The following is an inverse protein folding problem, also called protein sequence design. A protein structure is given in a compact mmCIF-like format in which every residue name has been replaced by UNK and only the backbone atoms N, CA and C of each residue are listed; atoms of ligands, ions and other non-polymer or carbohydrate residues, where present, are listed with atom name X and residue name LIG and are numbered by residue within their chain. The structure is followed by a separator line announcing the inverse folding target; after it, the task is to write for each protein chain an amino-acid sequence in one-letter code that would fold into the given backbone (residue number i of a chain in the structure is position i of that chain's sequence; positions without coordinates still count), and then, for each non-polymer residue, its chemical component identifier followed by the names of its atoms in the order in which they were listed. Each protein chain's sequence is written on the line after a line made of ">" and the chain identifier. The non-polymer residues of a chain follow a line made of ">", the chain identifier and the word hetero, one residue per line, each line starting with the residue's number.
data_IF_867553021206
#
_entry.id   IF_867553021206
#
_cell.length_a   1.000
_cell.length_b   1.000
_cell.length_c   1.000
_cell.angle_alpha   90.00
_cell.angle_beta   90.00
_cell.angle_gamma   90.00
#
_symmetry.space_group_name_H-M   'P 1'
#
loop_
_entity.id
_entity.type
_entity.pdbx_description
1 polymer ?
#
# COMPACT_ATOMS: atom_id res chain seq x y z
N UNK A 1 33.68 -2.43 -19.00
CA UNK A 1 33.99 -2.09 -18.55
C UNK A 1 33.07 -0.64 -18.48
N UNK A 2 33.62 0.48 -19.22
CA UNK A 2 33.07 1.66 -19.87
C UNK A 2 31.63 1.79 -19.40
N UNK A 3 30.87 0.59 -19.68
CA UNK A 3 29.00 0.95 -19.08
C UNK A 3 29.15 1.44 -18.17
N UNK A 4 29.33 0.54 -16.92
CA UNK A 4 29.43 0.52 -15.33
C UNK A 4 30.22 1.94 -15.20
N UNK A 5 31.37 2.18 -15.58
CA UNK A 5 31.50 3.26 -14.81
C UNK A 5 30.90 4.50 -15.79
N UNK A 6 30.39 4.34 -16.91
CA UNK A 6 28.83 5.71 -16.82
C UNK A 6 27.76 5.68 -16.18
N UNK A 7 27.35 4.83 -15.32
CA UNK A 7 26.59 4.36 -14.47
C UNK A 7 26.95 4.86 -13.32
N UNK A 8 28.52 4.90 -12.77
CA UNK A 8 28.93 5.10 -11.56
C UNK A 8 28.97 7.06 -11.67
N UNK A 9 29.71 7.22 -12.52
CA UNK A 9 29.73 8.51 -12.75
C UNK A 9 28.47 9.07 -12.70
N UNK A 10 27.21 8.91 -12.96
CA UNK A 10 26.16 9.27 -13.22
C UNK A 10 26.02 9.29 -11.81
N UNK A 11 26.21 8.52 -10.94
CA UNK A 11 25.80 8.69 -9.26
C UNK A 11 24.93 7.20 -9.07
N UNK A 12 24.28 6.66 -10.26
CA UNK A 12 23.89 4.97 -9.48
C UNK A 12 24.77 4.22 -8.96
N UNK A 13 23.58 3.42 -8.00
CA UNK A 13 24.09 2.37 -7.39
C UNK A 13 23.95 0.98 -8.13
N UNK A 14 24.92 0.36 -7.90
CA UNK A 14 25.19 -1.37 -9.08
C UNK A 14 24.71 -2.36 -8.24
N UNK A 15 23.76 -3.24 -8.14
CA UNK A 15 23.73 -4.37 -7.36
C UNK A 15 23.65 -5.91 -8.17
N UNK A 16 24.03 -7.03 -7.73
CA UNK A 16 24.43 -8.32 -8.85
C UNK A 16 23.52 -9.08 -7.85
N UNK A 17 22.58 -9.77 -9.06
CA UNK A 17 21.52 -10.69 -8.14
C UNK A 17 21.80 -12.00 -8.80
N UNK A 18 22.14 -13.38 -8.52
CA UNK A 18 22.60 -13.78 -9.20
C UNK A 18 22.26 -15.56 -8.41
N UNK A 19 21.33 -16.81 -9.36
CA UNK A 19 21.19 -18.01 -8.69
C UNK A 19 22.41 -18.95 -8.26
N UNK A 20 23.65 -18.16 -8.76
CA UNK A 20 24.47 -18.92 -8.47
C UNK A 20 25.30 -18.37 -6.97
N UNK A 21 25.79 -19.61 -6.47
CA UNK A 21 26.82 -19.68 -4.80
C UNK A 21 27.67 -18.22 -5.01
N UNK A 22 27.43 -18.04 -3.76
CA UNK A 22 28.14 -16.33 -3.32
C UNK A 22 29.97 -16.73 -3.58
N UNK A 23 30.34 -17.75 -3.65
CA UNK A 23 31.82 -17.91 -3.82
C UNK A 23 31.59 -17.69 -5.66
N UNK A 24 31.31 -18.03 -6.22
CA UNK A 24 30.99 -18.34 -7.94
C UNK A 24 30.62 -16.75 -8.07
N UNK A 25 29.42 -15.61 -7.65
CA UNK A 25 29.34 -14.94 -7.85
C UNK A 25 30.57 -13.68 -8.06
N UNK A 26 31.60 -14.29 -6.45
CA UNK A 26 32.70 -13.23 -6.10
C UNK A 26 33.44 -13.33 -7.31
N UNK A 27 34.09 -14.85 -7.38
CA UNK A 27 35.12 -15.17 -8.67
C UNK A 27 34.76 -14.41 -10.11
N UNK A 28 33.57 -14.77 -10.38
CA UNK A 28 33.23 -14.09 -11.86
C UNK A 28 33.05 -12.54 -11.47
N UNK A 29 32.66 -11.66 -10.43
CA UNK A 29 33.20 -10.28 -10.85
C UNK A 29 34.51 -10.11 -10.33
N UNK A 30 35.70 -10.92 -9.94
CA UNK A 30 37.03 -10.49 -9.80
C UNK A 30 37.34 -10.47 -11.19
N UNK A 31 37.18 -11.78 -11.97
CA UNK A 31 37.86 -11.84 -12.49
C UNK A 31 37.26 -11.24 -14.23
N UNK A 32 35.96 -10.55 -14.17
CA UNK A 32 35.30 -9.41 -14.88
C UNK A 32 36.09 -8.14 -14.68
N UNK A 33 36.84 -7.78 -13.54
CA UNK A 33 36.90 -6.65 -13.09
C UNK A 33 35.68 -5.15 -13.02
N UNK A 34 34.51 -5.96 -12.38
CA UNK A 34 33.56 -5.66 -11.99
C UNK A 34 33.49 -5.40 -10.60
N UNK A 35 34.13 -6.32 -9.64
CA UNK A 35 33.40 -6.02 -8.27
C UNK A 35 34.14 -4.65 -7.91
N UNK A 36 34.60 -4.27 -8.33
CA UNK A 36 34.99 -2.32 -8.01
C UNK A 36 33.59 -1.77 -8.27
N UNK A 37 33.02 -2.13 -9.41
CA UNK A 37 31.04 -0.96 -9.75
C UNK A 37 30.17 -1.24 -8.64
N UNK A 38 30.58 -2.56 -7.88
CA UNK A 38 29.58 -3.40 -7.17
C UNK A 38 29.19 -3.08 -6.17
N UNK A 39 28.12 -2.10 -5.61
CA UNK A 39 28.04 -1.83 -3.89
C UNK A 39 27.46 -3.25 -3.51
N UNK A 40 27.14 -3.99 -4.06
CA UNK A 40 26.42 -5.05 -3.24
C UNK A 40 25.96 -6.37 -4.35
N UNK A 41 26.26 -7.34 -4.13
CA UNK A 41 25.85 -8.80 -4.70
C UNK A 41 25.22 -9.60 -3.52
N UNK A 42 24.52 -10.17 -4.48
CA UNK A 42 23.09 -11.43 -3.76
C UNK A 42 23.01 -12.58 -4.84
N UNK A 43 23.44 -13.75 -3.54
CA UNK A 43 23.84 -15.10 -4.19
C UNK A 43 22.79 -15.84 -3.81
N UNK A 44 22.01 -17.16 -4.39
CA UNK A 44 21.55 -18.18 -3.96
C UNK A 44 21.30 -18.47 -2.52
N UNK A 45 22.37 -18.25 -1.72
CA UNK A 45 22.21 -18.22 -0.34
C UNK A 45 22.57 -17.30 0.61
N UNK A 46 21.95 -16.48 0.27
CA UNK A 46 21.36 -15.23 0.74
C UNK A 46 19.78 -14.87 1.40
N UNK A 47 19.27 -15.66 0.14
CA UNK A 47 17.82 -15.83 0.21
C UNK A 47 17.08 -17.25 0.59
N UNK A 48 16.36 -17.16 0.87
CA UNK A 48 15.06 -18.38 1.12
C UNK A 48 14.68 -18.78 -0.20
N UNK A 49 13.97 -17.51 -0.88
CA UNK A 49 13.46 -17.98 -2.24
C UNK A 49 13.94 -17.53 -3.43
N UNK A 50 14.41 -18.23 -4.31
CA UNK A 50 15.79 -17.91 -5.48
C UNK A 50 14.41 -17.70 -6.86
N UNK A 51 15.40 -17.03 -7.77
CA UNK A 51 14.31 -16.82 -8.73
C UNK A 51 13.67 -17.84 -9.32
N UNK A 52 12.34 -17.91 -9.47
CA UNK A 52 11.81 -16.31 -9.90
C UNK A 52 11.35 -15.64 -8.93
N UNK A 53 10.98 -15.29 -8.08
CA UNK A 53 10.67 -15.10 -6.39
C UNK A 53 11.41 -13.59 -6.62
N UNK A 54 11.73 -12.54 -6.30
CA UNK A 54 11.49 -11.16 -6.41
C UNK A 54 12.45 -11.32 -5.21
N UNK A 55 13.09 -12.22 -3.84
CA UNK A 55 13.23 -11.86 -2.93
C UNK A 55 14.98 -10.99 -3.07
N UNK A 56 15.72 -11.39 -4.07
CA UNK A 56 16.92 -11.24 -4.49
C UNK A 56 17.00 -9.76 -5.01
N UNK A 57 16.18 -9.44 -5.76
CA UNK A 57 15.99 -7.80 -5.91
C UNK A 57 16.14 -6.97 -4.68
N UNK A 58 14.78 -7.39 -3.98
CA UNK A 58 14.55 -6.69 -3.06
C UNK A 58 15.21 -6.50 -1.58
N UNK A 59 16.36 -7.93 -1.85
CA UNK A 59 17.12 -7.52 -0.78
C UNK A 59 18.38 -6.87 -1.16
N UNK A 60 18.68 -6.83 -2.13
CA UNK A 60 19.73 -5.64 -3.09
C UNK A 60 19.14 -4.35 -3.03
N UNK A 61 17.99 -3.85 -3.33
CA UNK A 61 17.10 -2.50 -3.12
C UNK A 61 17.15 -2.18 -1.29
N UNK A 62 17.11 -3.28 -0.36
CA UNK A 62 17.27 -2.74 0.62
C UNK A 62 18.37 -2.23 1.17
N UNK A 63 19.62 -3.30 0.97
CA UNK A 63 20.84 -2.62 0.93
C UNK A 63 21.20 -1.77 0.80
N UNK A 64 20.68 -0.91 -0.52
CA UNK A 64 21.10 0.46 -1.12
C UNK A 64 20.19 0.97 -0.94
N UNK A 65 19.06 1.25 0.21
CA UNK A 65 18.02 2.12 -0.05
C UNK A 65 17.73 2.68 -0.75
N UNK A 66 17.54 1.54 -2.36
CA UNK A 66 16.86 1.84 -2.89
C UNK A 66 15.07 1.68 -3.35
N UNK A 67 14.15 2.54 -4.03
CA UNK A 67 12.77 1.79 -3.96
C UNK A 67 12.21 1.13 -5.37
N UNK A 68 11.56 0.16 -5.93
CA UNK A 68 11.09 -0.15 -6.83
C UNK A 68 11.41 0.42 -8.08
N UNK A 69 10.50 1.71 -7.91
CA UNK A 69 10.62 3.25 -8.80
C UNK A 69 11.79 3.68 -9.36
N UNK A 70 12.99 3.45 -8.59
CA UNK A 70 14.26 4.31 -8.41
C UNK A 70 15.13 2.98 -9.11
N UNK A 71 14.63 1.44 -9.45
CA UNK A 71 14.67 0.65 -9.82
C UNK A 71 15.08 0.09 -11.04
N UNK A 72 16.30 -0.10 -12.16
CA UNK A 72 15.94 -0.69 -13.50
C UNK A 72 17.34 -1.99 -12.89
N UNK A 73 16.16 -3.06 -13.79
CA UNK A 73 16.94 -4.33 -13.71
C UNK A 73 17.17 -4.78 -15.09
N UNK A 74 18.69 -5.42 -15.31
CA UNK A 74 18.79 -5.81 -16.37
C UNK A 74 18.73 -7.35 -16.34
N UNK A 75 18.16 -8.04 -17.24
CA UNK A 75 17.95 -9.64 -16.95
C UNK A 75 17.81 -10.31 -18.36
N UNK A 76 18.72 -11.75 -18.39
CA UNK A 76 18.40 -12.10 -19.57
C UNK A 76 17.62 -13.63 -19.18
N UNK A 77 17.49 -14.22 -18.51
CA UNK A 77 16.96 -15.44 -17.85
C UNK A 77 15.43 -15.39 -17.59
N UNK A 78 14.47 -15.87 -18.48
CA UNK A 78 12.98 -15.85 -18.22
C UNK A 78 12.72 -15.66 -16.44
N UNK A 79 13.40 -16.70 -15.93
CA UNK A 79 12.73 -17.11 -13.95
C UNK A 79 13.35 -15.57 -13.94
N UNK A 80 14.29 -14.75 -14.07
CA UNK A 80 14.96 -13.62 -13.91
C UNK A 80 13.99 -12.43 -14.34
N UNK A 81 13.48 -12.57 -15.13
CA UNK A 81 12.68 -11.62 -15.77
C UNK A 81 11.50 -11.18 -14.87
N UNK A 82 10.44 -12.43 -14.86
CA UNK A 82 9.67 -12.78 -13.85
C UNK A 82 9.92 -12.48 -12.40
N UNK A 83 10.95 -12.90 -11.81
CA UNK A 83 11.10 -12.13 -10.57
C UNK A 83 11.59 -10.53 -10.04
N UNK A 84 11.91 -10.22 -11.35
CA UNK A 84 12.24 -8.50 -11.77
C UNK A 84 11.03 -7.67 -11.99
N UNK A 85 9.88 -8.58 -12.59
CA UNK A 85 8.80 -8.12 -12.83
C UNK A 85 7.86 -7.75 -11.77
N UNK A 86 8.11 -9.50 -10.57
CA UNK A 86 7.21 -9.65 -9.12
C UNK A 86 7.66 -8.22 -8.20
N UNK A 87 8.94 -8.12 -8.14
CA UNK A 87 10.11 -6.69 -7.44
C UNK A 87 9.21 -5.50 -7.79
N UNK A 88 8.51 -5.46 -8.68
CA UNK A 88 7.78 -3.93 -9.33
C UNK A 88 8.84 -3.10 -9.72
N UNK A 89 10.01 -3.96 -9.96
CA UNK A 89 11.08 -2.43 -10.71
C UNK A 89 10.69 -2.41 -12.03
N UNK A 90 11.63 -1.33 -12.75
CA UNK A 90 11.99 -1.16 -14.15
C UNK A 90 12.58 -2.43 -14.64
N UNK A 91 11.99 -3.66 -15.38
CA UNK A 91 12.92 -4.45 -16.46
C UNK A 91 12.88 -3.97 -17.69
N UNK A 92 14.67 -3.82 -18.23
CA UNK A 92 14.99 -3.62 -19.15
C UNK A 92 15.64 -5.24 -19.71
N UNK A 93 14.81 -5.74 -20.53
CA UNK A 93 15.51 -7.17 -20.50
C UNK A 93 17.07 -7.19 -21.31
N UNK A 94 17.38 -7.72 -21.57
CA UNK A 94 18.38 -8.63 -22.40
C UNK A 94 18.79 -9.62 -22.49
N UNK A 95 19.10 -10.11 -23.89
CA UNK A 95 19.34 -11.37 -24.86
C UNK A 95 21.36 -12.09 -24.12
N UNK A 96 21.74 -11.21 -24.65
CA UNK A 96 22.99 -11.88 -24.31
C UNK A 96 24.36 -10.67 -23.97
N UNK A 97 25.36 -10.63 -23.69
CA UNK A 97 26.57 -9.67 -23.69
C UNK A 97 26.46 -8.76 -24.43
N UNK A 98 26.33 -8.74 -25.95
CA UNK A 98 26.18 -8.34 -26.91
C UNK A 98 25.01 -6.73 -27.05
N UNK A 99 24.25 -7.37 -26.16
CA UNK A 99 22.91 -6.45 -26.25
C UNK A 99 23.12 -5.43 -24.91
N UNK A 100 23.94 -5.80 -24.78
CA UNK A 100 24.00 -4.80 -23.11
C UNK A 100 25.11 -3.70 -23.94
N UNK A 101 24.57 -2.43 -24.84
CA UNK A 101 25.06 -1.53 -25.30
C UNK A 101 24.72 0.02 -24.91
N UNK A 102 25.48 0.93 -25.28
CA UNK A 102 25.24 2.61 -25.67
C UNK A 102 23.51 2.53 -25.09
N UNK A 103 23.11 2.15 -25.99
CA UNK A 103 21.26 2.28 -26.39
C UNK A 103 20.43 2.09 -25.01
N UNK A 104 20.91 0.49 -24.80
CA UNK A 104 20.51 0.08 -23.42
C UNK A 104 20.97 0.99 -21.95
N UNK A 105 22.30 1.69 -22.10
CA UNK A 105 22.56 2.63 -21.19
C UNK A 105 21.79 3.90 -21.36
N UNK A 106 21.78 4.32 -22.24
CA UNK A 106 20.73 5.64 -22.30
C UNK A 106 19.42 5.07 -22.29
N UNK A 107 18.69 4.12 -22.27
CA UNK A 107 17.40 3.39 -21.72
C UNK A 107 17.22 3.73 -20.53
N UNK A 108 18.17 2.71 -19.59
CA UNK A 108 18.80 3.44 -18.33
C UNK A 108 18.26 4.71 -17.67
N UNK A 109 18.91 5.23 -17.92
CA UNK A 109 19.51 6.70 -17.60
C UNK A 109 17.99 7.35 -18.26
N UNK A 110 17.30 7.46 -19.02
CA UNK A 110 15.83 7.78 -19.53
C UNK A 110 15.00 7.50 -18.22
N UNK A 111 14.94 5.87 -18.30
CA UNK A 111 13.70 5.74 -17.33
C UNK A 111 13.87 5.81 -15.44
N UNK A 112 15.31 6.36 -15.02
CA UNK A 112 15.64 6.48 -14.11
C UNK A 112 15.13 8.23 -13.73
N UNK A 113 15.29 8.79 -14.74
CA UNK A 113 15.39 10.55 -14.90
C UNK A 113 13.83 10.60 -15.49
N UNK A 114 13.21 9.94 -16.14
CA UNK A 114 11.52 10.89 -16.13
C UNK A 114 10.97 10.75 -14.91
N UNK A 115 10.14 12.14 -15.27
CA UNK A 115 9.15 12.37 -14.28
C UNK A 115 8.75 10.85 -14.22
N UNK A 116 8.16 10.62 -12.87
CA UNK A 116 7.65 9.49 -12.35
C UNK A 116 6.23 9.50 -12.02
N UNK A 117 5.85 8.91 -13.32
CA UNK A 117 4.28 8.19 -13.12
C UNK A 117 4.34 7.95 -11.98
N UNK A 118 3.02 7.78 -11.38
CA UNK A 118 2.93 6.83 -10.38
C UNK A 118 2.28 5.46 -10.99
N UNK A 119 3.30 4.70 -10.65
CA UNK A 119 2.88 3.21 -11.07
C UNK A 119 2.42 2.46 -10.18
N UNK A 120 1.23 2.06 -10.47
CA UNK A 120 0.47 1.13 -9.23
C UNK A 120 0.89 0.08 -8.73
N UNK A 121 0.83 -0.20 -7.96
CA UNK A 121 1.22 -1.49 -6.94
C UNK A 121 0.02 -2.50 -7.86
N UNK A 122 0.64 -3.19 -7.88
CA UNK A 122 -0.08 -4.51 -8.22
C UNK A 122 0.27 -6.22 -7.93
N UNK A 123 -0.82 -6.55 -7.33
CA UNK A 123 -1.00 -7.80 -6.72
C UNK A 123 -2.17 -8.72 -6.90
N UNK A 124 -2.11 -9.76 -7.73
CA UNK A 124 -2.95 -10.63 -8.43
C UNK A 124 -3.82 -11.74 -6.89
N UNK A 125 -3.61 -11.23 -5.37
CA UNK A 125 -3.50 -12.08 -4.36
C UNK A 125 -4.22 -10.93 -3.39
N UNK A 126 -3.66 -10.16 -2.89
CA UNK A 126 -3.93 -9.04 -2.26
C UNK A 126 -5.79 -8.50 -2.50
N UNK A 127 -6.08 -8.38 -1.28
CA UNK A 127 -7.35 -7.90 -1.00
C UNK A 127 -7.44 -6.03 -0.51
N UNK A 128 -8.54 -5.40 -1.23
CA UNK A 128 -8.78 -4.45 -0.67
C UNK A 128 -10.06 -4.38 -0.63
N UNK A 129 -10.43 -3.68 1.09
CA UNK A 129 -11.76 -3.62 1.34
C UNK A 129 -11.98 -2.12 2.00
N UNK A 130 -12.62 -1.94 1.05
CA UNK A 130 -13.65 -0.22 1.66
C UNK A 130 -14.79 -0.63 1.92
N UNK A 131 -15.33 -0.36 3.39
CA UNK A 131 -16.22 -0.13 3.83
C UNK A 131 -16.80 1.34 3.68
N UNK A 132 -18.11 1.26 3.01
CA UNK A 132 -18.53 2.52 2.69
C UNK A 132 -20.14 2.55 2.81
N UNK A 133 -20.79 1.51 3.79
CA UNK A 133 -22.02 1.50 4.09
C UNK A 133 -22.70 2.64 5.18
N UNK A 134 -21.67 3.79 5.55
CA UNK A 134 -22.25 4.97 6.29
C UNK A 134 -23.20 5.39 5.78
N UNK A 135 -24.27 5.84 6.65
CA UNK A 135 -25.22 6.72 5.95
C UNK A 135 -25.20 8.45 5.60
N UNK A 136 -23.83 8.68 5.81
CA UNK A 136 -23.62 10.16 5.71
C UNK A 136 -24.17 11.05 5.99
N UNK A 137 -24.64 11.26 7.06
CA UNK A 137 -25.86 12.07 7.61
C UNK A 137 -25.53 13.94 7.46
N UNK A 138 -24.70 13.46 7.82
CA UNK A 138 -23.58 15.38 8.01
C UNK A 138 -23.46 16.11 6.38
N UNK A 139 -23.61 15.07 5.44
CA UNK A 139 -23.88 15.94 4.01
C UNK A 139 -25.49 15.62 3.38
N UNK A 140 -26.37 15.32 4.42
CA UNK A 140 -27.63 15.03 4.13
C UNK A 140 -28.44 16.52 4.25
N UNK A 141 -27.56 17.32 5.17
CA UNK A 141 -27.99 18.22 5.79
C UNK A 141 -27.82 20.01 4.82
N UNK A 142 -27.09 19.98 4.01
CA UNK A 142 -26.47 20.87 3.63
C UNK A 142 -27.53 20.77 1.72
N UNK A 143 -27.61 19.69 1.49
CA UNK A 143 -28.24 20.12 -0.29
C UNK A 143 -29.70 20.29 -0.04
N UNK A 144 -29.90 20.25 -0.50
CA UNK A 144 -31.55 20.16 -0.23
C UNK A 144 -31.61 19.20 -1.45
N UNK A 145 -30.70 19.07 -2.39
CA UNK A 145 -31.60 18.98 -3.49
C UNK A 145 -30.88 16.98 -2.96
N UNK A 146 -31.43 16.55 -3.86
CA UNK A 146 -30.99 15.23 -4.05
C UNK A 146 -29.77 15.28 -2.66
N UNK A 147 -30.11 13.94 -2.24
CA UNK A 147 -29.02 13.86 -1.33
C UNK A 147 -28.26 12.26 -2.12
N UNK A 148 -27.37 13.06 -2.95
CA UNK A 148 -26.38 11.92 -3.02
C UNK A 148 -26.07 10.85 -1.50
N UNK A 149 -25.71 9.26 -1.86
CA UNK A 149 -25.70 8.64 -0.58
C UNK A 149 -23.52 9.39 -0.65
N UNK A 150 -22.92 9.24 0.10
CA UNK A 150 -21.62 9.97 0.65
C UNK A 150 -20.45 9.42 -0.87
N UNK A 151 -20.23 8.22 -1.22
CA UNK A 151 -19.32 7.59 -1.74
C UNK A 151 -19.40 8.29 -3.46
N UNK A 152 -21.33 8.98 -3.98
CA UNK A 152 -21.09 9.40 -4.84
C UNK A 152 -21.19 10.93 -4.82
N UNK A 153 -20.72 11.90 -4.00
CA UNK A 153 -20.66 12.99 -3.55
C UNK A 153 -19.31 13.73 -5.00
N UNK A 154 -19.81 14.52 -5.53
CA UNK A 154 -18.81 14.99 -6.52
C UNK A 154 -17.77 15.64 -5.95
N UNK A 155 -16.50 15.19 -6.31
CA UNK A 155 -15.23 15.65 -6.17
C UNK A 155 -14.36 16.03 -7.31
N UNK A 156 -14.36 17.34 -7.41
CA UNK A 156 -13.78 17.53 -8.95
C UNK A 156 -14.12 16.88 -10.36
N UNK A 157 -15.14 16.65 -10.81
CA UNK A 157 -15.66 15.98 -11.95
C UNK A 157 -15.88 14.21 -11.28
N UNK A 158 -15.33 13.46 -10.38
CA UNK A 158 -15.40 12.22 -10.23
C UNK A 158 -16.40 11.86 -8.79
N UNK A 159 -17.19 11.03 -8.78
CA UNK A 159 -17.42 10.30 -7.74
C UNK A 159 -16.49 9.82 -6.60
N UNK A 160 -17.01 10.78 -5.19
CA UNK A 160 -16.28 10.77 -4.30
C UNK A 160 -14.95 9.17 -3.79
N UNK A 161 -16.04 8.05 -4.19
CA UNK A 161 -15.27 6.77 -4.09
C UNK A 161 -14.48 6.39 -4.97
N UNK A 162 -14.68 7.23 -6.67
CA UNK A 162 -13.04 6.77 -7.58
C UNK A 162 -12.24 7.80 -7.16
N UNK A 163 -12.19 9.06 -6.53
CA UNK A 163 -11.87 9.55 -6.13
C UNK A 163 -10.17 8.82 -5.41
N UNK A 164 -10.67 8.29 -4.23
CA UNK A 164 -10.06 7.32 -3.18
C UNK A 164 -9.60 6.02 -3.81
N UNK A 165 -10.15 5.69 -4.46
CA UNK A 165 -9.76 3.93 -5.30
C UNK A 165 -8.75 4.78 -6.32
N UNK A 166 -8.86 5.62 -6.95
CA UNK A 166 -7.95 6.11 -7.62
C UNK A 166 -6.73 6.59 -6.97
N UNK A 167 -6.87 7.16 -6.25
CA UNK A 167 -5.40 7.66 -5.22
C UNK A 167 -4.63 6.66 -4.30
N UNK A 168 -5.39 5.52 -3.83
CA UNK A 168 -4.63 4.38 -3.67
C UNK A 168 -3.82 4.34 -4.15
N UNK A 169 -3.97 4.34 -5.70
CA UNK A 169 -3.35 3.71 -6.88
C UNK A 169 -2.67 1.98 -6.68
N UNK A 170 -3.42 1.36 -6.47
CA UNK A 170 -3.09 0.02 -6.03
C UNK A 170 -4.07 -0.94 -6.79
N UNK A 171 -3.76 -2.29 -7.99
CA UNK A 171 -4.58 -2.88 -8.51
C UNK A 171 -4.19 -4.12 -8.08
N UNK A 172 -5.33 -4.86 -7.34
CA UNK A 172 -5.89 -6.28 -6.34
C UNK A 172 -7.17 -6.36 -6.38
N UNK A 173 -7.65 -7.32 -5.57
CA UNK A 173 -8.90 -8.12 -5.76
C UNK A 173 -9.73 -7.03 -4.56
N UNK A 174 -10.71 -6.19 -5.15
CA UNK A 174 -11.51 -5.01 -4.36
C UNK A 174 -12.75 -5.63 -3.86
N UNK A 175 -13.07 -5.27 -2.60
CA UNK A 175 -14.32 -5.74 -1.76
C UNK A 175 -15.19 -4.32 -1.38
N UNK A 176 -15.90 -3.86 -1.73
CA UNK A 176 -16.81 -3.12 -1.14
C UNK A 176 -17.98 -3.41 -0.24
N UNK A 177 -18.26 -2.71 0.81
CA UNK A 177 -19.32 -3.30 1.35
C UNK A 177 -20.48 -1.57 1.29
N UNK A 178 -21.55 -1.49 0.56
CA UNK A 178 -22.38 -0.78 0.41
C UNK A 178 -23.41 -1.24 1.32
N UNK A 179 -24.49 0.44 1.48
CA UNK A 179 -25.90 -0.32 1.72
C UNK A 179 -26.83 -0.45 0.54
N UNK A 180 -27.71 -1.25 1.02
CA UNK A 180 -28.37 -1.98 -0.02
C UNK A 180 -29.17 -1.00 -0.82
N UNK A 181 -29.81 -0.04 -0.09
CA UNK A 181 -30.73 0.75 -0.73
C UNK A 181 -29.42 1.58 -1.63
N UNK A 182 -28.71 2.23 -1.03
CA UNK A 182 -28.19 2.81 -2.16
C UNK A 182 -27.18 1.62 -3.25
N UNK A 183 -26.98 0.28 -3.08
CA UNK A 183 -26.72 -0.42 -4.27
C UNK A 183 -27.89 -0.14 -5.26
N UNK A 184 -29.14 -0.51 -5.06
CA UNK A 184 -30.08 -0.68 -5.89
C UNK A 184 -31.18 0.68 -6.50
N UNK A 185 -30.51 1.82 -5.22
CA UNK A 185 -31.25 3.04 -6.45
C UNK A 185 -29.80 3.56 -7.07
N UNK A 186 -28.69 3.43 -6.65
CA UNK A 186 -27.52 4.31 -7.67
C UNK A 186 -27.09 2.98 -8.88
N UNK A 187 -27.38 2.42 -8.85
CA UNK A 187 -26.76 0.92 -9.66
C UNK A 187 -25.36 0.81 -9.23
N UNK A 188 -24.78 0.94 -7.91
CA UNK A 188 -23.36 1.13 -7.62
C UNK A 188 -22.79 -0.58 -8.35
N UNK A 189 -23.21 -1.47 -8.96
CA UNK A 189 -22.91 -2.63 -9.53
C UNK A 189 -21.85 -2.13 -10.33
N UNK A 190 -22.62 -0.76 -11.16
CA UNK A 190 -22.10 -0.53 -12.50
C UNK A 190 -20.50 0.62 -12.21
N UNK A 191 -20.84 1.63 -11.37
CA UNK A 191 -19.88 2.11 -10.95
C UNK A 191 -18.88 1.67 -10.68
N UNK A 192 -19.24 0.89 -9.18
CA UNK A 192 -18.14 0.36 -8.79
C UNK A 192 -17.21 -0.80 -9.68
N UNK A 193 -17.52 -1.72 -10.81
CA UNK A 193 -16.84 -2.16 -11.62
C UNK A 193 -16.13 -1.58 -12.58
N UNK A 194 -16.71 -0.26 -12.79
CA UNK A 194 -15.91 0.18 -13.81
C UNK A 194 -14.40 0.74 -13.11
N UNK A 195 -14.58 1.53 -11.59
CA UNK A 195 -13.40 1.82 -11.19
C UNK A 195 -12.60 0.67 -10.67
N UNK A 196 -12.68 -0.60 -10.30
CA UNK A 196 -12.59 -1.88 -9.71
C UNK A 196 -12.94 -2.70 -10.82
N UNK A 197 -12.78 -3.61 -11.57
CA UNK A 197 -13.39 -4.26 -12.26
C UNK A 197 -13.18 -5.52 -11.76
N UNK A 198 -14.37 -6.16 -11.89
CA UNK A 198 -14.37 -7.62 -11.05
C UNK A 198 -14.23 -7.48 -9.56
N UNK A 199 -14.38 -6.39 -9.16
CA UNK A 199 -15.03 -6.23 -7.36
C UNK A 199 -15.78 -7.12 -7.02
N UNK A 200 -15.61 -7.54 -5.75
CA UNK A 200 -16.88 -7.90 -4.62
C UNK A 200 -17.50 -6.84 -4.21
N UNK A 201 -19.11 -7.03 -4.19
CA UNK A 201 -20.18 -5.90 -3.72
C UNK A 201 -20.47 -6.25 -2.17
N UNK A 202 -20.50 -6.04 -0.92
CA UNK A 202 -21.23 -6.85 0.00
C UNK A 202 -22.41 -5.84 0.19
N UNK A 203 -23.33 -6.55 0.88
CA UNK A 203 -25.01 -5.50 0.76
C UNK A 203 -25.27 -5.50 2.00
N UNK A 204 -25.23 -4.50 2.71
CA UNK A 204 -25.70 -4.37 3.97
C UNK A 204 -27.09 -3.56 4.80
N UNK A 205 -28.31 -4.01 5.19
CA UNK A 205 -29.31 -3.61 5.18
C UNK A 205 -28.94 -2.95 6.66
N UNK A 206 -29.71 -2.08 7.03
CA UNK A 206 -29.27 -1.26 8.13
C UNK A 206 -28.12 -0.57 8.93
N UNK A 207 -27.59 -0.59 9.86
CA UNK A 207 -26.81 -0.19 10.75
C UNK A 207 -25.99 -1.20 11.39
N UNK A 208 -24.66 -1.67 11.35
CA UNK A 208 -23.87 -2.36 12.60
C UNK A 208 -24.13 -1.48 13.73
N UNK A 209 -23.00 -2.46 14.76
CA UNK A 209 -22.32 -1.95 15.80
C UNK A 209 -20.88 -1.43 15.93
N UNK A 210 -20.41 -0.73 14.52
CA UNK A 210 -19.26 -0.10 14.21
C UNK A 210 -18.48 -0.77 13.07
N UNK A 211 -17.85 -0.33 12.25
CA UNK A 211 -16.75 0.07 11.38
C UNK A 211 -16.58 -1.38 11.37
N UNK A 212 -15.52 -1.96 12.53
CA UNK A 212 -15.24 -3.24 13.00
C UNK A 212 -16.37 -4.31 12.01
N UNK A 213 -17.50 -4.74 12.92
CA UNK A 213 -18.28 -5.58 12.37
C UNK A 213 -18.69 -5.59 10.89
N UNK A 214 -19.02 -4.34 10.46
CA UNK A 214 -19.22 -3.68 8.82
C UNK A 214 -18.05 -4.56 8.23
N UNK A 215 -16.62 -4.33 8.66
CA UNK A 215 -15.85 -5.20 7.68
C UNK A 215 -15.95 -6.61 7.56
N UNK A 216 -16.25 -7.55 8.93
CA UNK A 216 -16.85 -9.09 8.77
C UNK A 216 -17.85 -8.93 8.00
N UNK A 217 -18.60 -8.28 7.81
CA UNK A 217 -19.15 -8.92 6.74
C UNK A 217 -18.82 -9.34 5.63
N UNK A 218 -17.41 -9.05 4.93
CA UNK A 218 -16.96 -9.18 4.01
C UNK A 218 -16.11 -10.74 4.18
N UNK A 219 -16.13 -11.47 5.35
CA UNK A 219 -15.09 -12.18 5.69
C UNK A 219 -15.05 -13.36 4.78
N UNK A 220 -16.00 -13.80 4.06
CA UNK A 220 -15.85 -14.76 2.95
C UNK A 220 -14.36 -14.97 2.12
N UNK A 221 -14.37 -12.68 1.69
CA UNK A 221 -13.58 -12.41 0.88
C UNK A 221 -12.00 -12.08 1.54
N UNK A 222 -12.12 -11.54 3.07
CA UNK A 222 -10.61 -11.41 3.22
C UNK A 222 -9.96 -12.14 4.42
N UNK A 223 -11.23 -13.61 4.92
CA UNK A 223 -10.73 -14.50 5.63
C UNK A 223 -9.75 -15.59 4.95
N UNK A 224 -8.33 -15.11 4.83
CA UNK A 224 -7.48 -15.91 4.38
C UNK A 224 -5.94 -15.88 4.70
N UNK A 225 -5.12 -16.17 3.65
CA UNK A 225 -3.86 -16.27 4.38
C UNK A 225 -3.25 -14.97 3.09
N UNK A 226 -3.85 -14.27 2.27
CA UNK A 226 -3.26 -13.28 1.56
C UNK A 226 -2.80 -12.20 2.32
N UNK A 227 -2.66 -10.89 1.85
CA UNK A 227 -2.46 -9.64 2.62
C UNK A 227 -4.01 -8.90 2.10
N UNK A 228 -4.51 -7.77 3.15
CA UNK A 228 -5.54 -7.16 2.97
C UNK A 228 -5.13 -6.01 3.53
N UNK A 229 -5.37 -4.92 2.86
CA UNK A 229 -5.53 -3.62 2.77
C UNK A 229 -7.21 -3.28 3.26
N UNK A 230 -6.93 -2.26 4.26
CA UNK A 230 -8.12 -1.46 4.54
C UNK A 230 -8.08 -0.48 4.15
N UNK A 231 -9.48 0.48 3.83
CA UNK A 231 -9.35 2.23 3.71
C UNK A 231 -10.30 2.66 3.40
N UNK A 232 -10.92 3.93 4.40
CA UNK A 232 -11.80 4.28 4.56
C UNK A 232 -12.23 5.03 3.47
N UNK A 233 -13.91 5.52 3.27
CA UNK A 233 -13.56 6.18 1.60
C UNK A 233 -13.85 7.27 1.67
N UNK A 234 -13.71 7.69 2.43
CA UNK A 234 -13.69 9.33 2.36
C UNK A 234 -12.36 10.14 2.88
N UNK A 235 -11.71 10.06 2.05
CA UNK A 235 -9.92 10.38 2.33
C UNK A 235 -9.09 10.52 0.86
N UNK A 236 -8.24 11.34 1.15
CA UNK A 236 -7.78 11.59 0.01
C UNK A 236 -6.14 11.60 0.41
N UNK A 237 -4.89 10.80 0.19
CA UNK A 237 -3.44 10.87 0.54
C UNK A 237 -2.66 11.37 -0.40
N UNK A 238 -1.62 12.48 0.37
CA UNK A 238 -0.35 12.49 -0.53
C UNK A 238 0.30 11.13 -0.25
N UNK A 239 0.65 10.19 -1.12
CA UNK A 239 1.63 9.28 -0.53
C UNK A 239 1.72 8.18 -1.86
N UNK A 240 3.09 7.82 -1.35
CA UNK A 240 3.32 6.59 -2.38
C UNK A 240 3.31 4.79 -2.12
N UNK A 241 1.78 4.60 -2.62
CA UNK A 241 1.42 3.34 -2.36
C UNK A 241 2.33 1.99 -2.34
N UNK A 242 3.10 1.79 -3.78
CA UNK A 242 4.52 1.57 -4.11
C UNK A 242 5.61 1.62 -2.65
N UNK A 243 6.07 2.61 -2.20
CA UNK A 243 7.08 2.78 -1.16
C UNK A 243 6.14 2.10 0.33
N UNK A 244 4.69 2.20 0.50
CA UNK A 244 4.35 1.92 1.65
C UNK A 244 4.23 0.28 1.80
N UNK A 245 3.57 0.32 0.59
CA UNK A 245 3.13 -1.72 0.67
C UNK A 245 4.86 -2.20 0.59
N UNK A 246 5.59 -1.54 -0.11
CA UNK A 246 7.15 -1.89 0.18
C UNK A 246 7.33 -2.07 1.16
N UNK A 247 7.50 -1.32 2.22
CA UNK A 247 8.01 -0.95 3.36
C UNK A 247 7.23 -2.33 4.34
N UNK A 248 5.70 -2.33 4.00
CA UNK A 248 5.43 -3.18 4.73
C UNK A 248 5.66 -4.86 4.33
N UNK A 249 5.60 -5.25 3.12
CA UNK A 249 5.96 -6.17 3.27
C UNK A 249 6.90 -6.95 3.19
N UNK A 250 8.36 -6.01 3.51
CA UNK A 250 9.37 -6.14 3.71
C UNK A 250 10.33 -6.20 4.75
N UNK A 251 8.89 -5.86 5.69
CA UNK A 251 9.32 -4.62 6.95
C UNK A 251 9.41 -6.08 8.15
N UNK A 252 9.10 -6.77 7.97
CA UNK A 252 9.09 -8.10 8.90
C UNK A 252 8.02 -8.00 9.76
N UNK A 253 6.44 -7.33 9.87
CA UNK A 253 5.83 -6.82 10.25
C UNK A 253 4.86 -8.06 9.89
N UNK A 254 3.30 -8.47 11.01
CA UNK A 254 2.41 -8.68 10.58
C UNK A 254 1.13 -7.85 10.50
N UNK A 255 0.99 -6.67 10.43
CA UNK A 255 0.49 -5.72 10.33
C UNK A 255 0.80 -4.02 10.20
N UNK A 256 0.83 -3.09 9.49
CA UNK A 256 0.98 -1.91 9.06
C UNK A 256 -0.02 -0.71 8.92
N UNK A 257 0.63 0.59 9.78
CA UNK A 257 -0.42 1.38 10.04
C UNK A 257 0.42 2.41 9.40
N UNK A 258 -0.71 3.40 8.15
CA UNK A 258 -0.11 4.50 7.64
C UNK A 258 -0.63 5.85 8.08
N UNK A 259 -0.12 6.62 8.83
CA UNK A 259 0.08 7.69 10.09
C UNK A 259 0.67 8.91 9.45
N UNK A 260 0.10 10.40 9.74
CA UNK A 260 0.72 11.31 9.99
C UNK A 260 0.75 12.24 11.23
N UNK A 261 1.84 13.53 11.12
CA UNK A 261 1.92 13.69 12.58
C UNK A 261 0.71 14.41 12.46
N UNK A 262 -0.27 14.96 13.68
CA UNK A 262 -1.08 15.12 14.29
C UNK A 262 -1.23 15.04 15.69
N UNK A 263 -2.07 15.93 16.62
CA UNK A 263 -2.76 15.98 18.00
C UNK A 263 -3.88 16.21 18.38
N UNK A 264 -4.93 16.31 16.90
CA UNK A 264 -5.99 16.30 17.85
C UNK A 264 -6.91 15.34 18.12
N UNK A 265 -7.44 15.48 18.65
CA UNK A 265 -8.19 13.96 19.39
C UNK A 265 -9.01 13.57 18.28
N UNK A 266 -9.79 14.02 17.18
CA UNK A 266 -10.58 13.36 16.63
C UNK A 266 -9.99 11.79 15.30
N UNK A 267 -8.61 12.07 15.95
CA UNK A 267 -8.08 10.81 15.03
C UNK A 267 -7.57 9.68 15.76
N UNK A 268 -7.39 8.75 14.92
CA UNK A 268 -6.42 7.47 16.35
C UNK A 268 -5.55 7.55 16.04
N UNK A 269 -4.54 7.18 16.91
CA UNK A 269 -3.12 7.08 17.38
C UNK A 269 -2.33 6.27 17.57
N UNK A 270 -1.16 5.75 17.44
CA UNK A 270 -0.23 4.79 17.32
C UNK A 270 0.95 5.26 18.03
N UNK A 271 1.14 4.47 18.91
CA UNK A 271 2.49 4.82 19.83
C UNK A 271 3.43 3.90 20.07
N UNK A 272 4.89 4.03 19.50
CA UNK A 272 6.28 3.51 19.38
C UNK A 272 7.24 3.04 20.17
N UNK A 273 7.79 1.95 20.39
CA UNK A 273 9.02 1.74 21.10
C UNK A 273 10.11 2.25 20.39
N UNK A 274 11.19 2.04 21.05
CA UNK A 274 12.22 2.68 21.02
C UNK A 274 12.65 1.69 19.02
N UNK A 275 12.10 0.72 19.07
CA UNK A 275 12.62 0.00 18.11
C UNK A 275 11.71 0.28 16.35
N UNK A 276 10.63 1.10 16.83
CA UNK A 276 9.32 1.63 15.82
C UNK A 276 8.76 0.48 15.93
N UNK A 277 8.21 -0.57 17.13
CA UNK A 277 7.18 -1.24 16.82
C UNK A 277 6.20 -0.36 18.00
N UNK A 278 4.75 -0.50 17.02
CA UNK A 278 3.45 -0.30 17.70
C UNK A 278 3.38 -1.32 19.10
N UNK A 279 3.52 -0.42 20.04
CA UNK A 279 3.04 -0.21 21.44
C UNK A 279 1.62 -0.44 21.60
N UNK A 280 0.98 0.16 21.17
CA UNK A 280 -0.52 0.65 21.78
C UNK A 280 -1.24 1.34 20.57
N UNK A 281 -2.52 1.33 20.50
CA UNK A 281 -3.20 1.81 19.31
C UNK A 281 -4.40 2.80 20.11
N UNK A 282 -5.06 4.16 20.09
CA UNK A 282 -6.00 4.18 20.56
C UNK A 282 -7.03 5.27 19.89
N UNK A 283 -8.21 5.02 19.64
CA UNK A 283 -9.50 6.01 18.77
C UNK A 283 -9.79 6.56 19.47
N UNK A 284 -9.63 7.57 18.83
CA UNK A 284 -9.98 9.01 19.59
C UNK A 284 -9.52 9.71 20.77
N UNK A 285 -8.00 9.36 21.01
CA UNK A 285 -7.17 9.75 22.14
C UNK A 285 -6.00 9.84 21.49
N UNK A 286 -5.03 11.01 21.64
CA UNK A 286 -3.97 10.95 21.44
C UNK A 286 -2.80 10.88 22.25
N UNK A 287 -2.59 9.32 22.27
CA UNK A 287 -1.14 8.97 22.97
C UNK A 287 0.07 8.91 21.94
N UNK A 288 -0.14 9.57 21.05
CA UNK A 288 1.46 10.39 20.48
C UNK A 288 0.94 11.27 19.59
N UNK A 289 2.22 11.58 18.63
CA UNK A 289 2.45 12.20 17.47
C UNK A 289 1.61 11.79 16.00
N UNK A 290 1.34 10.24 16.23
CA UNK A 290 1.09 9.80 15.12
C UNK A 290 -0.09 9.01 14.80
N UNK A 291 -1.14 10.04 14.03
CA UNK A 291 -2.10 10.09 13.93
C UNK A 291 -2.06 8.93 12.80
N UNK A 292 -3.71 8.29 12.52
CA UNK A 292 -3.40 7.17 11.21
C UNK A 292 -4.67 8.37 10.75
N UNK A 293 -4.33 7.56 9.23
CA UNK A 293 -4.75 8.45 8.30
C UNK A 293 -6.23 7.59 7.88
N UNK A 294 -6.37 6.39 8.34
CA UNK A 294 -7.38 5.43 7.62
C UNK A 294 -6.91 4.59 6.72
N UNK A 295 -5.47 4.08 6.53
CA UNK A 295 -5.19 2.66 5.63
C UNK A 295 -4.52 2.23 6.54
N UNK A 296 -4.84 0.86 6.67
CA UNK A 296 -4.68 -0.23 7.90
C UNK A 296 -4.45 -1.63 6.67
N UNK A 297 -2.73 -1.85 6.95
CA UNK A 297 -1.79 -3.03 5.96
C UNK A 297 -2.31 -4.26 7.22
N UNK A 298 -2.69 -5.88 6.34
CA UNK A 298 -2.70 -6.71 7.43
C UNK A 298 -1.66 -8.16 6.37
N UNK A 299 -0.71 -8.70 7.37
CA UNK A 299 -0.04 -9.30 6.33
C UNK A 299 -0.85 -10.67 5.75
N UNK A 300 -1.42 -10.74 6.57
CA UNK A 300 -2.91 -11.97 6.57
C UNK A 300 -3.94 -11.70 6.68
N UNK A 301 -5.42 -11.44 6.02
CA UNK A 301 -6.50 -10.95 6.48
C UNK A 301 -7.05 -12.08 7.42
N UNK A 302 -6.56 -13.54 7.34
CA UNK A 302 -7.19 -14.02 8.44
C UNK A 302 -6.55 -13.31 9.94
N UNK A 303 -5.66 -12.92 10.30
CA UNK A 303 -5.28 -12.40 11.19
C UNK A 303 -6.13 -11.57 11.62
N UNK A 304 -6.68 -10.39 10.52
CA UNK A 304 -7.40 -9.38 11.09
C UNK A 304 -8.82 -9.88 11.64
N UNK A 305 -9.53 -10.62 10.55
CA UNK A 305 -10.60 -11.47 11.00
C UNK A 305 -10.49 -11.96 12.33
N UNK A 306 -9.63 -12.88 12.85
CA UNK A 306 -9.41 -13.29 13.99
C UNK A 306 -9.38 -12.21 15.04
N UNK A 307 -8.39 -11.20 15.11
CA UNK A 307 -8.55 -10.53 16.42
C UNK A 307 -9.62 -9.54 16.68
N UNK A 308 -9.94 -9.13 15.38
CA UNK A 308 -11.73 -8.00 15.34
C UNK A 308 -12.42 -8.97 15.99
N UNK A 309 -12.56 -10.22 15.30
CA UNK A 309 -13.23 -10.88 16.35
C UNK A 309 -13.47 -11.03 17.73
N UNK A 310 -12.06 -11.24 17.98
CA UNK A 310 -11.71 -10.95 19.59
C UNK A 310 -11.97 -10.16 20.27
N UNK A 311 -11.76 -8.55 19.60
CA UNK A 311 -12.10 -7.52 19.84
C UNK A 311 -13.70 -7.57 20.97
N UNK A 312 -14.55 -8.02 19.64
CA UNK A 312 -15.83 -7.94 19.63
C UNK A 312 -16.47 -8.96 20.55
N UNK A 313 -15.81 -10.03 21.21
CA UNK A 313 -16.58 -11.09 21.55
C UNK A 313 -15.88 -10.50 23.46
N UNK A 314 -14.71 -9.80 23.58
CA UNK A 314 -14.40 -9.06 24.76
C UNK A 314 -14.98 -7.62 25.24
N UNK A 315 -16.12 -7.30 24.12
CA UNK A 315 -16.52 -6.43 24.05
C UNK A 315 -16.06 -4.92 24.05
N UNK A 316 -14.80 -5.07 23.56
CA UNK A 316 -13.67 -3.67 23.96
C UNK A 316 -14.52 -2.84 22.87
N UNK A 317 -15.25 -1.70 23.32
CA UNK A 317 -15.48 -0.42 22.31
C UNK A 317 -15.07 0.66 22.50
N UNK A 318 -15.27 2.02 22.29
CA UNK A 318 -14.90 3.42 22.33
C UNK A 318 -16.24 4.00 21.57
N UNK A 319 -16.59 4.55 22.50
CA UNK A 319 -17.65 5.48 22.50
C UNK A 319 -18.76 4.66 22.06
N UNK A 320 -19.19 3.31 22.51
CA UNK A 320 -20.22 2.34 22.32
C UNK A 320 -20.08 1.81 21.13
N UNK A 321 -18.99 2.10 20.05
CA UNK A 321 -18.91 1.06 18.49
C UNK A 321 -17.82 0.38 18.90
N UNK A 322 -17.32 -0.44 17.73
CA UNK A 322 -16.17 -1.35 17.89
C UNK A 322 -15.57 -0.58 16.17
N UNK A 323 -14.55 -0.06 16.41
CA UNK A 323 -13.93 0.57 15.50
C UNK A 323 -12.54 -0.17 15.37
N UNK A 324 -11.95 -0.01 13.91
CA UNK A 324 -11.20 -1.11 12.81
C UNK A 324 -9.65 -0.76 13.64
N UNK A 325 -9.37 0.58 14.14
CA UNK A 325 -7.69 0.88 14.45
C UNK A 325 -7.59 -0.07 15.91
N UNK A 326 -8.51 -0.04 17.00
CA UNK A 326 -8.47 -0.56 17.70
C UNK A 326 -7.87 -2.40 17.77
N UNK A 327 -8.25 -3.06 16.58
CA UNK A 327 -8.36 -4.32 16.77
C UNK A 327 -6.62 -4.62 17.20
N UNK A 328 -5.71 -3.57 16.37
CA UNK A 328 -4.03 -3.89 15.96
C UNK A 328 -3.88 -3.92 17.64
N UNK A 329 -4.81 -3.46 18.75
CA UNK A 329 -4.30 -4.20 20.35
C UNK A 329 -4.64 -5.58 20.48
N UNK A 330 -5.38 -6.18 19.78
CA UNK A 330 -5.28 -7.44 19.85
C UNK A 330 -4.21 -8.25 19.32
N UNK A 331 -3.79 -8.11 18.45
CA UNK A 331 -2.41 -8.65 17.81
C UNK A 331 -1.47 -8.29 18.39
N UNK A 332 -1.15 -7.47 18.66
CA UNK A 332 -0.31 -6.55 19.57
C UNK A 332 0.01 -7.54 20.83
N UNK A 333 -1.59 -7.80 21.66
CA UNK A 333 -1.09 -8.78 22.94
C UNK A 333 -0.95 -10.17 22.72
N UNK A 334 -0.97 -10.71 21.23
CA UNK A 334 -0.50 -12.17 21.00
C UNK A 334 0.75 -11.93 20.38
N UNK A 335 1.42 -10.97 20.39
CA UNK A 335 2.74 -11.01 20.16
C UNK A 335 3.06 -10.25 19.04
N UNK A 336 2.08 -10.35 17.75
CA UNK A 336 2.38 -9.73 16.26
C UNK A 336 2.77 -8.33 16.17
N UNK A 337 3.71 -8.22 15.35
CA UNK A 337 4.56 -7.09 15.29
C UNK A 337 3.93 -6.26 14.35
N UNK A 338 3.88 -4.91 14.93
CA UNK A 338 3.02 -3.46 14.08
C UNK A 338 4.12 -2.71 13.47
N UNK A 339 3.69 -1.53 12.19
CA UNK A 339 4.71 -0.63 11.74
C UNK A 339 3.69 0.18 11.86
N UNK A 340 4.69 1.60 11.63
CA UNK A 340 3.85 2.28 10.80
C UNK A 340 4.61 2.85 9.95
N UNK A 341 4.12 3.53 8.65
CA UNK A 341 4.40 4.56 7.77
C UNK A 341 3.54 5.77 7.97
N UNK A 342 5.32 6.80 7.88
CA UNK A 342 4.17 8.00 8.39
C UNK A 342 4.98 8.78 6.73
N UNK A 343 3.69 9.65 6.48
CA UNK A 343 3.45 10.55 5.01
C UNK A 343 3.77 12.18 6.12
N UNK A 344 4.09 13.00 4.88
CA UNK A 344 4.15 14.38 5.29
C UNK A 344 2.88 15.13 6.09
N UNK A 345 3.18 15.80 7.13
CA UNK A 345 2.29 16.61 8.34
C UNK A 345 0.89 17.19 7.11
N UNK A 346 1.19 17.71 5.93
CA UNK A 346 0.25 18.19 5.59
C UNK A 346 -0.80 17.35 4.38
N UNK A 347 -0.39 15.81 4.42
CA UNK A 347 -0.60 14.59 3.13
C UNK A 347 -1.37 13.99 3.44
N UNK A 348 -2.49 14.60 4.29
CA UNK A 348 -3.63 14.22 4.69
C UNK A 348 -4.98 15.13 4.53
N UNK A 349 -5.49 14.27 4.05
CA UNK A 349 -7.23 15.47 3.66
C UNK A 349 -8.05 14.72 3.71
N UNK A 350 -8.92 15.18 4.48
CA UNK A 350 -10.51 14.46 4.85
C UNK A 350 -11.32 14.99 3.53
N UNK A 351 -12.15 14.64 3.26
CA UNK A 351 -13.29 14.87 2.56
C UNK A 351 -14.29 13.86 2.75
N UNK A 352 -14.77 13.73 4.05
CA UNK A 352 -15.72 13.27 4.68
C UNK A 352 -17.27 13.99 5.19
N UNK A 353 -16.70 14.93 5.17
CA UNK A 353 -17.42 16.26 5.61
C UNK A 353 -17.71 17.78 4.59
N UNK A 354 -18.61 18.14 4.93
CA UNK A 354 -18.79 18.84 3.71
C UNK A 354 -17.74 20.24 4.30
N UNK A 355 -16.68 20.36 5.57
CA UNK A 355 -16.08 20.89 5.50
C UNK A 355 -15.01 20.80 5.32
N UNK A 356 -14.86 19.75 5.66
CA UNK A 356 -13.47 19.26 5.00
C UNK A 356 -13.49 18.91 3.26
N UNK A 357 -14.63 18.84 2.78
CA UNK A 357 -14.02 18.55 1.59
C UNK A 357 -14.05 20.48 0.46
N UNK A 358 -15.01 20.77 1.27
CA UNK A 358 -14.69 22.41 0.98
C UNK A 358 -13.12 22.69 1.05
N UNK A 359 -13.02 22.57 2.21
CA UNK A 359 -11.25 22.89 2.20
C UNK A 359 -10.27 22.26 1.41
N UNK A 360 -10.56 21.00 0.97
CA UNK A 360 -9.91 20.16 0.45
C UNK A 360 -10.25 20.90 -1.12
N UNK A 361 -11.00 21.24 -2.05
CA UNK A 361 -11.68 21.59 -3.19
C UNK A 361 -11.05 23.22 -3.47
N UNK A 362 -10.48 23.50 -2.30
CA UNK A 362 -9.95 25.25 -2.49
C UNK A 362 -8.58 25.23 -2.03
N UNK A 363 -7.69 24.39 -1.48
CA UNK A 363 -6.92 24.59 -1.12
C UNK A 363 -6.11 23.61 -1.75
N UNK A 364 -6.43 22.33 -2.59
CA UNK A 364 -5.06 20.98 -3.19
C UNK A 364 -5.70 21.50 -4.46
N UNK A 365 -3.81 22.05 -4.48
CA UNK A 365 -3.79 22.07 -5.82
C UNK A 365 -2.81 20.84 -7.67
N UNK A 366 -3.08 19.66 -6.18
CA UNK A 366 -2.80 18.54 -7.09
C UNK A 366 -3.50 17.96 -7.88
N UNK A 367 -3.58 16.96 -8.71
CA UNK A 367 -4.18 16.30 -9.40
C UNK A 367 -4.96 14.96 -9.07
N UNK A 368 -6.18 14.72 -9.16
CA UNK A 368 -6.98 14.05 -8.45
C UNK A 368 -7.18 12.75 -9.63
#
# INVERSE_FOLDING_TARGET
>A
MGYFQQLVDAGYKIAVASNSIRNTVKIILLRLGLLEFVDIYVSNEDVVRNKPFPSMYWKCMMALGALPADTVILEDSHVGRQGALDSKCHLVPIEDRKDLNQSKIDRIKKILTSEKKKVSWESKTMNVLIPMAGRGSRFATQXXXXTFPKPLIDVKGKPMIQVVVDNLNIKANYTFIVQKEHYEKYSLQYLLNLIAPNCNIVQVDGITEGAACTTLLAKEFIDNDEPLLMANSDQFVEWDSNETLYAFSNGECDGGILTFPASHPKWSYAKLDDGGLVTEVAEKKPISEHATVGVYWWKKGSDYVKYAEQMIEKDIRTNGEFYVCPVFNEAIGDGKKVRIKEIGKDGMWGIGTPEDLNYFLEHYTGEI
#
